data_IF_032470251609
#
_entry.id   IF_032470251609
#
_cell.length_a   1.000
_cell.length_b   1.000
_cell.length_c   1.000
_cell.angle_alpha   90.00
_cell.angle_beta   90.00
_cell.angle_gamma   90.00
#
_symmetry.space_group_name_H-M   'P 1'
#
loop_
_entity.id
_entity.type
_entity.pdbx_description
1 polymer ?
#
# COMPACT_ATOMS: atom_id res chain seq x y z
N UNK A 1 12.66 10.80 16.10
CA UNK A 1 12.63 10.75 14.80
C UNK A 1 11.56 10.73 14.53
N UNK A 2 11.47 10.71 13.24
CA UNK A 2 9.87 11.16 12.52
C UNK A 2 9.70 10.29 11.40
N UNK A 3 9.40 8.64 11.84
CA UNK A 3 9.72 7.59 10.93
C UNK A 3 8.38 7.78 10.00
N UNK A 4 7.27 8.57 10.12
CA UNK A 4 5.79 9.08 9.53
C UNK A 4 6.15 9.76 7.99
N UNK A 5 7.29 10.89 8.35
CA UNK A 5 7.71 11.79 7.22
C UNK A 5 8.14 10.81 5.92
N UNK A 6 9.24 10.17 6.68
CA UNK A 6 9.45 8.88 5.74
C UNK A 6 8.87 8.36 4.85
N UNK A 7 8.27 7.54 5.47
CA UNK A 7 7.07 6.27 5.12
C UNK A 7 5.92 7.29 4.02
N UNK A 8 5.58 8.50 4.77
CA UNK A 8 4.59 8.93 3.78
C UNK A 8 5.59 9.55 2.41
N UNK A 9 6.62 9.78 2.54
CA UNK A 9 7.77 10.17 1.05
C UNK A 9 7.94 8.66 0.85
N UNK A 10 7.98 7.23 1.25
CA UNK A 10 8.47 6.14 0.74
C UNK A 10 6.95 5.92 -0.29
N UNK A 11 6.05 6.06 0.14
CA UNK A 11 4.28 5.58 -0.35
C UNK A 11 3.88 6.76 -1.05
N UNK A 12 4.04 8.11 -1.55
CA UNK A 12 3.96 8.79 -2.38
C UNK A 12 4.91 8.31 -3.87
N UNK A 13 6.38 8.32 -3.52
CA UNK A 13 7.20 7.65 -4.50
C UNK A 13 6.71 6.57 -4.85
N UNK A 14 6.60 5.46 -4.26
CA UNK A 14 6.15 4.02 -4.68
C UNK A 14 4.78 4.33 -5.51
N UNK A 15 3.74 4.98 -5.11
CA UNK A 15 2.52 5.14 -5.83
C UNK A 15 2.31 6.08 -7.07
N UNK A 16 2.85 6.81 -6.60
CA UNK A 16 3.29 7.72 -8.21
C UNK A 16 4.29 6.92 -9.28
N UNK A 17 5.42 6.26 -8.97
CA UNK A 17 6.09 5.32 -10.06
C UNK A 17 5.33 4.20 -10.96
N UNK A 18 4.13 3.84 -9.76
CA UNK A 18 3.04 2.83 -10.25
C UNK A 18 2.10 3.29 -10.87
N UNK A 19 1.30 4.76 -11.12
CA UNK A 19 0.86 5.42 -11.51
C UNK A 19 1.56 5.53 -12.63
N UNK A 20 2.77 5.99 -12.15
CA UNK A 20 3.30 6.17 -13.88
C UNK A 20 3.56 5.68 -14.90
N UNK A 21 3.67 4.08 -14.82
CA UNK A 21 3.68 3.36 -15.59
C UNK A 21 2.61 2.44 -15.57
N UNK A 22 1.49 3.17 -15.34
CA UNK A 22 -0.14 2.64 -15.61
C UNK A 22 -0.56 3.86 -16.72
N UNK A 23 -0.69 3.60 -17.43
CA UNK A 23 -1.20 5.10 -18.41
C UNK A 23 -2.72 5.38 -17.79
N UNK A 24 -3.29 4.85 -17.80
CA UNK A 24 -4.98 5.06 -17.06
C UNK A 24 -4.95 4.94 -15.20
N UNK A 25 -3.61 4.94 -14.85
CA UNK A 25 -3.22 5.05 -13.24
C UNK A 25 -3.33 6.76 -12.88
N UNK A 26 -3.84 7.04 -11.61
CA UNK A 26 -4.59 8.28 -11.40
C UNK A 26 -4.11 8.01 -9.51
N UNK A 27 -3.14 9.05 -9.35
CA UNK A 27 -3.15 9.22 -7.82
C UNK A 27 -3.84 10.06 -7.25
N UNK A 28 -4.35 9.58 -5.69
CA UNK A 28 -5.61 10.25 -4.78
C UNK A 28 -4.52 10.21 -3.62
N UNK A 29 -3.99 11.42 -2.92
CA UNK A 29 -3.26 11.31 -2.06
C UNK A 29 -3.62 12.39 -0.73
N UNK A 30 -3.97 12.26 0.20
CA UNK A 30 -4.71 12.63 1.42
C UNK A 30 -3.44 12.88 2.58
N UNK A 31 -2.26 13.82 2.33
CA UNK A 31 -1.30 13.81 3.14
C UNK A 31 -1.45 14.23 4.83
N UNK A 32 -2.83 14.62 4.94
CA UNK A 32 -3.45 15.25 6.44
C UNK A 32 -4.09 14.15 6.85
N UNK A 33 -4.62 13.16 6.63
CA UNK A 33 -5.31 11.83 7.03
C UNK A 33 -5.01 10.52 6.59
N UNK A 34 -3.42 10.63 5.91
CA UNK A 34 -2.88 9.78 5.51
C UNK A 34 -3.94 8.44 4.63
N UNK A 35 -4.15 9.00 3.75
CA UNK A 35 -5.00 8.18 2.38
C UNK A 35 -4.14 8.07 1.12
N UNK A 36 -3.68 6.83 0.60
CA UNK A 36 -2.82 7.15 -0.57
C UNK A 36 -3.41 5.96 -1.36
N UNK A 37 -3.84 6.25 -2.54
CA UNK A 37 -4.87 5.60 -3.30
C UNK A 37 -4.21 5.80 -4.67
N UNK A 38 -3.94 4.76 -5.19
CA UNK A 38 -4.17 4.45 -7.13
C UNK A 38 -5.43 4.31 -7.78
N UNK A 39 -6.33 4.65 -8.20
CA UNK A 39 -7.53 4.28 -8.90
C UNK A 39 -6.81 4.18 -10.46
N UNK A 40 -7.75 2.89 -11.44
CA UNK A 40 -7.17 2.58 -12.76
C UNK A 40 -8.77 3.11 -13.05
N UNK A 41 -8.83 3.67 -14.22
CA UNK A 41 -9.81 4.44 -15.03
C UNK A 41 -9.79 4.32 -16.63
N UNK A 42 -10.31 3.75 -17.09
CA UNK A 42 -10.25 3.31 -18.69
C UNK A 42 -11.50 2.65 -19.52
N UNK A 43 -11.49 3.31 -20.96
CA UNK A 43 -12.26 2.83 -21.46
C UNK A 43 -11.53 1.47 -22.12
N UNK A 44 -12.46 0.79 -22.61
CA UNK A 44 -11.83 -0.80 -22.99
C UNK A 44 -13.02 -0.95 -24.38
N UNK A 45 -13.01 -0.34 -25.66
CA UNK A 45 -14.11 -0.05 -26.61
C UNK A 45 -15.37 0.71 -25.82
N UNK A 46 -16.26 -0.14 -25.60
CA UNK A 46 -17.68 0.86 -24.92
C UNK A 46 -17.38 0.55 -23.30
N UNK A 47 -16.41 -0.44 -23.14
CA UNK A 47 -16.62 -1.30 -21.21
C UNK A 47 -15.74 0.01 -20.92
N UNK A 48 -16.43 0.42 -19.35
CA UNK A 48 -16.00 1.17 -18.45
C UNK A 48 -14.96 0.46 -17.48
N UNK A 49 -13.48 0.53 -17.83
CA UNK A 49 -13.07 -0.07 -16.46
C UNK A 49 -12.76 0.85 -15.34
N UNK A 50 -12.89 0.49 -14.21
CA UNK A 50 -12.77 1.55 -12.87
C UNK A 50 -12.96 0.95 -11.65
N UNK A 51 -11.73 1.47 -10.71
CA UNK A 51 -11.58 0.68 -9.64
C UNK A 51 -10.10 1.35 -9.17
N UNK A 52 -10.13 0.64 -7.65
CA UNK A 52 -8.74 1.04 -6.98
C UNK A 52 -7.52 0.03 -7.29
N UNK A 53 -6.55 0.52 -7.94
CA UNK A 53 -6.11 -0.47 -7.83
C UNK A 53 -5.15 -1.08 -6.94
N UNK A 54 -4.95 0.09 -5.79
CA UNK A 54 -3.76 -0.30 -4.64
C UNK A 54 -4.49 0.73 -3.68
N UNK A 55 -4.39 0.99 -2.47
CA UNK A 55 -5.18 1.31 -1.13
C UNK A 55 -4.07 1.14 -0.36
N UNK A 56 -3.27 2.08 0.24
CA UNK A 56 -2.74 2.45 1.81
C UNK A 56 -2.88 3.55 2.80
N UNK A 57 -2.80 2.74 3.65
CA UNK A 57 -3.37 4.17 4.66
C UNK A 57 -2.01 4.13 5.68
N UNK A 58 -2.08 5.19 6.81
CA UNK A 58 -0.94 5.16 7.52
C UNK A 58 -1.88 5.29 8.94
N UNK A 59 -1.89 4.48 9.71
CA UNK A 59 -2.88 4.30 10.66
C UNK A 59 -1.96 3.58 11.99
N UNK A 60 -1.97 5.12 13.16
CA UNK A 60 -0.88 4.62 14.65
C UNK A 60 0.86 4.31 14.21
N UNK A 61 1.16 5.10 12.97
CA UNK A 61 2.56 4.84 12.38
C UNK A 61 2.91 3.81 12.26
N UNK A 62 1.84 3.02 11.65
CA UNK A 62 2.03 1.63 10.60
C UNK A 62 1.52 1.82 9.33
N UNK A 63 1.77 1.47 8.61
CA UNK A 63 1.50 1.21 6.98
C UNK A 63 0.33 -0.14 6.53
N UNK A 64 -0.42 0.29 6.39
CA UNK A 64 -1.78 -0.52 6.60
C UNK A 64 -1.99 -0.74 5.07
N UNK A 65 -1.89 -1.40 4.47
CA UNK A 65 -1.98 -1.91 2.87
C UNK A 65 -3.70 -2.14 2.64
N UNK A 66 -4.58 -1.82 2.38
CA UNK A 66 -5.97 -1.90 2.64
C UNK A 66 -6.43 -2.86 1.62
N UNK A 67 -5.98 -2.15 0.15
CA UNK A 67 -6.14 -3.00 -0.65
C UNK A 67 -5.45 -3.38 -2.25
N UNK A 68 -5.18 -4.41 -2.77
CA UNK A 68 -4.53 -4.49 -3.50
C UNK A 68 -5.05 -5.10 -4.78
N UNK A 69 -5.20 -4.90 -6.11
CA UNK A 69 -5.99 -5.78 -7.17
C UNK A 69 -4.92 -6.07 -8.61
N UNK A 70 -4.12 -6.14 -7.80
CA UNK A 70 -2.54 -6.18 -8.53
C UNK A 70 -1.98 -7.78 -8.17
N UNK A 71 -0.72 -8.38 -9.38
CA UNK A 71 -0.32 -9.53 -8.43
C UNK A 71 0.96 -9.11 -7.68
N UNK A 72 1.03 -7.71 -7.60
CA UNK A 72 2.75 -6.74 -6.87
C UNK A 72 2.74 -7.39 -5.64
N UNK A 73 3.78 -7.72 -4.81
CA UNK A 73 3.63 -7.81 -3.75
C UNK A 73 3.96 -6.70 -3.22
N UNK A 74 3.19 -5.56 -2.63
CA UNK A 74 3.44 -4.55 -2.55
C UNK A 74 4.14 -4.20 -1.31
N UNK A 75 4.09 -5.02 0.03
CA UNK A 75 4.53 -5.20 1.43
C UNK A 75 5.95 -5.26 1.07
N UNK A 76 6.25 -6.26 0.15
CA UNK A 76 8.11 -7.10 0.09
C UNK A 76 8.57 -5.26 -0.28
N UNK A 77 8.12 -4.42 -1.73
CA UNK A 77 8.35 -3.73 -2.18
C UNK A 77 8.91 -2.34 -1.20
N UNK A 78 7.70 -2.47 -0.03
CA UNK A 78 7.73 -1.16 0.78
C UNK A 78 8.81 -1.64 1.89
N UNK A 79 9.53 -2.59 1.76
CA UNK A 79 10.30 -2.93 2.54
C UNK A 79 11.66 -2.46 1.80
N UNK A 80 11.21 -3.17 0.59
CA UNK A 80 12.66 -3.16 -0.17
C UNK A 80 13.36 -1.31 -0.18
N UNK A 81 12.05 -0.85 0.24
CA UNK A 81 11.85 1.13 -0.42
C UNK A 81 12.51 1.66 1.30
N UNK A 82 12.31 0.56 2.37
CA UNK A 82 12.94 0.98 3.47
C UNK A 82 12.00 1.09 5.21
N UNK A 83 10.52 0.74 4.53
CA UNK A 83 9.65 0.41 5.63
C UNK A 83 10.03 -0.44 6.49
N UNK A 84 9.62 -0.32 7.83
CA UNK A 84 10.68 -1.69 9.25
C UNK A 84 9.17 -2.79 8.61
N UNK A 85 9.43 -3.67 8.87
CA UNK A 85 8.72 -5.06 8.67
C UNK A 85 7.18 -5.11 9.58
N UNK A 86 7.93 -4.99 10.66
CA UNK A 86 6.88 -4.52 12.07
C UNK A 86 5.72 -3.25 11.87
N UNK A 87 5.56 -2.57 11.00
CA UNK A 87 5.23 -1.34 10.43
C UNK A 87 4.35 -1.86 9.22
N UNK A 88 4.08 -2.87 9.27
CA UNK A 88 3.65 -2.95 7.67
C UNK A 88 2.24 -3.92 8.15
N UNK A 89 0.73 -3.65 8.06
CA UNK A 89 -0.16 -4.12 8.69
C UNK A 89 -0.76 -4.64 6.85
N UNK A 90 -1.71 -6.12 6.97
CA UNK A 90 -1.83 -6.53 5.68
C UNK A 90 -3.63 -6.26 6.24
N UNK A 91 -3.91 -4.99 5.64
CA UNK A 91 -5.66 -4.49 6.15
C UNK A 91 -6.63 -5.41 5.47
N UNK A 92 -6.77 -5.77 4.30
CA UNK A 92 -7.64 -6.62 3.64
C UNK A 92 -7.07 -8.20 4.20
N UNK A 93 -6.70 -8.49 5.22
CA UNK A 93 -6.99 -9.85 5.82
C UNK A 93 -7.44 -9.86 6.91
N UNK A 94 -8.14 -10.97 7.34
CA UNK A 94 -9.04 -11.08 9.03
C UNK A 94 -7.94 -10.88 9.73
N UNK A 95 -8.26 -10.03 11.34
CA UNK A 95 -7.27 -9.92 12.02
C UNK A 95 -6.72 -11.12 12.97
N UNK A 96 -7.46 -12.46 12.79
CA UNK A 96 -7.22 -13.51 13.21
C UNK A 96 -5.72 -13.93 12.33
N UNK A 97 -5.43 -13.71 11.03
CA UNK A 97 -4.77 -14.11 9.85
C UNK A 97 -3.39 -13.18 10.07
N UNK A 98 -3.63 -11.81 9.86
CA UNK A 98 -2.65 -11.17 9.92
C UNK A 98 -1.50 -11.41 10.77
N UNK A 99 -1.67 -11.67 12.00
CA UNK A 99 -0.50 -12.01 12.96
C UNK A 99 0.12 -13.39 12.64
N UNK A 100 -0.38 -14.41 12.07
CA UNK A 100 0.14 -15.77 11.55
C UNK A 100 0.98 -15.00 10.26
N UNK A 101 0.05 -14.25 9.37
CA UNK A 101 1.18 -13.83 8.00
C UNK A 101 2.33 -13.20 8.17
N UNK A 102 2.02 -11.87 8.78
CA UNK A 102 3.59 -11.54 9.60
C UNK A 102 4.36 -12.14 10.41
N UNK A 103 4.16 -13.07 11.05
CA UNK A 103 4.88 -13.97 11.58
C UNK A 103 5.87 -15.05 10.40
N UNK A 104 4.72 -15.20 10.03
CA UNK A 104 5.58 -16.48 8.85
C UNK A 104 6.39 -16.07 7.58
N UNK A 105 6.14 -14.59 7.36
CA UNK A 105 7.01 -13.89 6.04
C UNK A 105 7.84 -12.93 6.44
N UNK A 106 7.92 -12.79 7.84
CA UNK A 106 9.10 -11.47 8.28
C UNK A 106 9.53 -11.62 9.64
N UNK A 107 9.00 -13.15 10.19
CA UNK A 107 9.72 -13.76 11.14
C UNK A 107 9.47 -12.21 12.80
N UNK A 108 8.32 -11.53 12.51
CA UNK A 108 8.42 -10.65 13.97
C UNK A 108 7.75 -12.05 14.73
N UNK A 109 8.21 -12.17 15.81
CA UNK A 109 7.64 -12.94 16.96
C UNK A 109 7.53 -11.68 18.19
N UNK A 110 6.53 -11.89 18.79
CA UNK A 110 6.49 -11.85 19.89
C UNK A 110 7.19 -12.14 20.92
N UNK A 111 7.50 -11.95 21.77
CA UNK A 111 8.71 -12.28 22.90
C UNK A 111 7.89 -13.33 23.38
#
# INVERSE_FOLDING_TARGET
MDNLKEYRRIICIYLTDFATNDANGQTVFDLEKDHYLVLHNEWRGNDRIYGCAMHLDIIAGQVWIQHNSTEIYIDRELIKAGIAPPDIVLGFRAPSIRQRIADALYGTKSP
#
